data_IF_459299604031
#
_entry.id   IF_459299604031
#
_cell.length_a   1.000
_cell.length_b   1.000
_cell.length_c   1.000
_cell.angle_alpha   90.00
_cell.angle_beta   90.00
_cell.angle_gamma   90.00
#
_symmetry.space_group_name_H-M   'P 1'
#
loop_
_entity.id
_entity.type
_entity.pdbx_description
1 polymer ?
#
# COMPACT_ATOMS: atom_id res chain seq x y z
N UNK A 1 1.10 10.35 0.25
CA UNK A 1 0.17 11.92 0.47
C UNK A 1 0.80 11.45 2.04
N UNK A 2 1.94 12.85 2.23
CA UNK A 2 2.24 12.73 3.21
C UNK A 2 1.64 14.03 3.84
N UNK A 3 0.62 14.14 4.90
CA UNK A 3 0.38 15.23 5.23
C UNK A 3 1.38 16.08 6.21
N UNK A 4 2.02 17.04 5.81
CA UNK A 4 2.56 17.46 7.02
C UNK A 4 1.72 18.58 7.78
N UNK A 5 1.25 17.92 8.83
CA UNK A 5 0.87 18.61 10.13
C UNK A 5 1.38 19.38 11.14
N UNK A 6 2.31 20.99 10.87
CA UNK A 6 2.30 21.77 11.76
C UNK A 6 1.17 22.19 12.45
N UNK A 7 1.74 21.99 14.09
CA UNK A 7 1.20 22.85 14.72
C UNK A 7 0.06 22.07 15.99
N UNK A 8 0.58 21.71 17.56
CA UNK A 8 -0.18 21.32 17.97
C UNK A 8 -1.41 21.73 18.90
N UNK A 9 -2.52 20.86 18.66
CA UNK A 9 -3.58 20.67 19.51
C UNK A 9 -3.51 20.14 21.04
N UNK A 10 -4.58 20.57 21.55
CA UNK A 10 -4.13 20.07 23.14
C UNK A 10 -4.21 18.72 23.27
N UNK A 11 -3.76 18.46 24.29
CA UNK A 11 -3.33 17.44 25.16
C UNK A 11 -4.40 17.08 25.74
N UNK A 12 -4.92 16.49 25.37
CA UNK A 12 -6.08 15.44 26.33
C UNK A 12 -7.05 14.22 26.35
N UNK A 13 -7.12 13.50 27.01
CA UNK A 13 -8.03 12.32 27.35
C UNK A 13 -7.66 10.79 27.04
N UNK A 14 -8.45 9.63 27.74
CA UNK A 14 -8.35 8.67 27.15
C UNK A 14 -9.41 8.40 26.20
N UNK A 15 -8.90 7.84 25.01
CA UNK A 15 -10.09 7.45 23.58
C UNK A 15 -11.30 7.03 23.96
N UNK A 16 -12.61 8.30 24.09
CA UNK A 16 -13.24 7.55 24.30
C UNK A 16 -14.39 6.80 23.28
N UNK A 17 -14.79 5.78 23.51
CA UNK A 17 -15.43 4.86 21.92
C UNK A 17 -17.30 5.12 22.67
N UNK A 18 -17.83 5.23 21.35
CA UNK A 18 -19.10 5.93 21.30
C UNK A 18 -20.08 4.21 20.94
N UNK A 19 -20.93 3.99 21.34
CA UNK A 19 -22.30 2.94 21.22
C UNK A 19 -23.38 3.51 20.38
N UNK A 20 -23.71 2.41 19.68
CA UNK A 20 -25.01 2.55 18.79
C UNK A 20 -25.99 1.83 19.50
N UNK A 21 -27.12 2.07 19.71
CA UNK A 21 -28.52 1.25 20.49
C UNK A 21 -28.33 0.01 20.14
N UNK A 22 -27.77 -0.63 19.31
CA UNK A 22 -27.82 -1.80 18.20
C UNK A 22 -26.66 -2.84 19.66
N UNK A 23 -25.77 -2.27 20.05
CA UNK A 23 -24.70 -2.95 20.82
C UNK A 23 -25.30 -2.85 22.44
N UNK A 24 -25.87 -3.98 22.37
CA UNK A 24 -26.37 -4.47 24.20
C UNK A 24 -25.36 -5.23 25.33
N UNK A 25 -24.60 -4.25 25.56
CA UNK A 25 -23.89 -4.31 26.95
C UNK A 25 -24.17 -4.61 28.07
N UNK A 26 -25.61 -5.18 28.37
CA UNK A 26 -25.93 -6.05 29.16
C UNK A 26 -25.33 -7.57 29.17
N UNK A 27 -25.09 -8.11 27.88
CA UNK A 27 -24.44 -9.29 27.81
C UNK A 27 -23.13 -9.55 28.03
N UNK A 28 -22.98 -10.47 29.23
CA UNK A 28 -21.35 -9.98 29.34
C UNK A 28 -20.42 -10.36 28.41
N UNK A 29 -20.37 -10.94 27.25
CA UNK A 29 -19.44 -11.20 26.49
C UNK A 29 -19.35 -10.32 25.81
N UNK A 30 -20.48 -9.30 24.91
CA UNK A 30 -20.87 -7.95 24.40
C UNK A 30 -19.60 -7.00 25.42
N UNK A 31 -20.35 -6.77 26.33
CA UNK A 31 -19.59 -5.96 27.47
C UNK A 31 -17.78 -6.20 27.80
N UNK A 32 -17.54 -7.78 27.84
CA UNK A 32 -16.49 -7.79 27.82
C UNK A 32 -15.72 -7.07 26.42
N UNK A 33 -15.93 -7.56 25.30
CA UNK A 33 -15.82 -6.79 23.93
C UNK A 33 -15.63 -5.43 23.78
N UNK A 34 -16.68 -5.08 24.06
CA UNK A 34 -16.62 -3.64 23.83
C UNK A 34 -15.48 -3.03 24.81
N UNK A 35 -15.22 -3.71 26.11
CA UNK A 35 -14.08 -3.30 26.75
C UNK A 35 -12.73 -3.51 26.26
N UNK A 36 -12.68 -4.46 25.22
CA UNK A 36 -11.57 -4.74 25.04
C UNK A 36 -11.00 -3.91 23.69
N UNK A 37 -12.36 -3.74 22.74
CA UNK A 37 -11.62 -2.45 22.33
C UNK A 37 -11.19 -1.14 22.95
N UNK A 38 -11.84 -0.38 24.06
CA UNK A 38 -11.70 0.73 24.26
C UNK A 38 -9.95 0.62 25.21
N UNK A 39 -10.07 -0.97 25.60
CA UNK A 39 -8.52 -0.77 25.92
C UNK A 39 -7.47 -0.90 24.92
N UNK A 40 -7.71 -1.24 23.53
CA UNK A 40 -7.16 -1.45 22.30
C UNK A 40 -6.78 -0.09 21.57
N UNK A 41 -7.67 0.65 22.00
CA UNK A 41 -7.55 1.98 21.08
C UNK A 41 -6.64 2.98 21.96
N UNK A 42 -6.40 2.99 23.12
CA UNK A 42 -5.74 3.56 24.47
C UNK A 42 -4.75 2.78 24.32
N UNK A 43 -4.36 1.48 23.51
CA UNK A 43 -2.57 1.27 23.24
C UNK A 43 -2.04 1.19 22.56
N UNK A 44 -1.98 2.44 22.16
CA UNK A 44 -0.82 3.01 21.15
C UNK A 44 -1.00 2.11 20.06
N UNK A 45 -2.16 1.73 18.89
CA UNK A 45 -2.68 0.96 17.51
C UNK A 45 -1.26 1.45 16.59
N UNK A 46 -1.11 2.41 17.35
CA UNK A 46 -0.09 3.47 15.87
C UNK A 46 1.37 2.83 15.88
N UNK A 47 1.89 1.86 16.91
CA UNK A 47 2.98 1.37 16.81
C UNK A 47 3.32 0.17 16.90
N UNK A 48 5.04 -0.68 16.35
CA UNK A 48 4.54 -2.11 16.29
C UNK A 48 5.60 -2.53 17.87
N UNK A 49 4.86 -3.19 18.91
CA UNK A 49 4.75 -3.85 19.83
C UNK A 49 4.11 -5.14 20.70
N UNK A 50 4.26 -5.93 21.27
CA UNK A 50 3.52 -6.98 21.64
C UNK A 50 2.31 -6.19 22.22
N UNK A 51 0.83 -6.20 21.85
CA UNK A 51 0.23 -5.38 22.25
C UNK A 51 -0.92 -6.62 23.07
N UNK A 52 -1.14 -6.71 24.31
CA UNK A 52 -1.64 -7.84 25.08
C UNK A 52 -3.04 -7.93 24.93
N UNK A 53 -3.89 -6.51 24.35
CA UNK A 53 -5.38 -7.04 24.03
C UNK A 53 -5.29 -7.98 22.42
N UNK A 54 -3.95 -8.69 21.78
CA UNK A 54 -4.16 -8.83 20.76
C UNK A 54 -4.15 -10.73 21.19
N UNK A 55 -4.40 -11.40 19.96
CA UNK A 55 -4.52 -13.11 19.95
C UNK A 55 -2.30 -13.24 20.14
N UNK A 56 -2.40 -13.75 20.65
CA UNK A 56 -0.90 -13.92 20.93
C UNK A 56 -0.10 -14.69 19.75
N UNK A 57 -0.60 -15.74 18.89
CA UNK A 57 0.24 -15.70 17.62
C UNK A 57 0.01 -15.02 16.78
N UNK A 58 -0.61 -13.86 16.15
CA UNK A 58 -0.73 -12.78 16.18
C UNK A 58 0.27 -12.09 16.45
N UNK A 59 0.76 -11.58 16.92
CA UNK A 59 1.82 -10.55 18.41
C UNK A 59 3.29 -11.59 17.86
N UNK A 60 2.80 -12.73 17.31
CA UNK A 60 3.97 -13.59 17.50
C UNK A 60 4.58 -13.79 15.69
N UNK A 61 3.61 -13.45 15.00
CA UNK A 61 4.01 -13.73 13.71
C UNK A 61 3.91 -12.30 13.13
N UNK A 62 3.03 -10.93 13.37
CA UNK A 62 3.35 -9.58 12.79
C UNK A 62 4.63 -9.01 13.37
N UNK A 63 4.78 -9.13 15.04
CA UNK A 63 5.53 -8.08 15.41
C UNK A 63 6.71 -9.07 15.83
N UNK A 64 6.63 -10.06 16.03
CA UNK A 64 8.17 -11.15 16.39
C UNK A 64 8.71 -11.32 14.94
N UNK A 65 8.14 -12.03 14.15
CA UNK A 65 8.36 -12.25 12.75
C UNK A 65 8.95 -11.68 11.69
N UNK A 66 7.89 -10.15 11.64
CA UNK A 66 7.67 -9.43 10.72
C UNK A 66 8.20 -8.03 10.80
N UNK A 67 8.37 -8.11 11.78
CA UNK A 67 8.73 -6.17 12.79
C UNK A 67 7.62 -5.56 12.47
N UNK A 68 6.47 -5.84 12.11
CA UNK A 68 5.30 -5.05 12.03
C UNK A 68 4.26 -4.64 12.97
N UNK A 69 2.89 -3.54 12.86
CA UNK A 69 2.39 -3.66 13.53
C UNK A 69 1.44 -4.86 13.45
N UNK A 70 0.46 -5.35 14.61
CA UNK A 70 -0.45 -6.45 14.76
C UNK A 70 -1.56 -5.99 13.74
N UNK A 71 -2.16 -5.11 14.32
CA UNK A 71 -3.29 -4.42 13.50
C UNK A 71 -3.02 -4.62 12.26
N UNK A 72 -3.43 -5.14 11.31
CA UNK A 72 -3.30 -4.96 9.78
C UNK A 72 -3.81 -4.13 9.10
N UNK A 73 -5.42 -2.86 9.63
CA UNK A 73 -5.49 -1.82 9.56
C UNK A 73 -4.74 -0.72 9.46
N UNK A 74 -3.91 -1.08 11.12
CA UNK A 74 -2.96 0.47 11.26
C UNK A 74 -1.88 0.74 10.25
N UNK A 75 -1.72 0.14 9.34
CA UNK A 75 -0.98 0.20 8.08
C UNK A 75 -1.68 1.51 7.30
N UNK A 76 -2.92 1.41 7.31
CA UNK A 76 -3.83 2.66 6.56
C UNK A 76 -4.22 3.65 7.44
N UNK A 77 -4.79 3.66 8.68
CA UNK A 77 -5.47 4.01 8.96
C UNK A 77 -5.04 5.15 9.92
N UNK A 78 -3.99 5.25 10.51
CA UNK A 78 -3.08 6.55 10.95
C UNK A 78 -2.66 7.69 9.84
N UNK A 79 -2.40 6.64 8.64
CA UNK A 79 -1.79 7.69 7.07
C UNK A 79 -0.74 8.82 7.93
N UNK A 80 -0.04 8.88 8.83
CA UNK A 80 0.90 9.76 9.17
C UNK A 80 0.57 10.32 10.77
N UNK A 81 -0.64 10.28 10.72
CA UNK A 81 -0.47 10.84 12.39
C UNK A 81 -0.41 9.98 13.42
N UNK A 82 -0.22 10.53 14.40
CA UNK A 82 -0.11 9.52 15.52
C UNK A 82 -1.91 9.13 16.11
N UNK A 83 -1.78 7.09 16.83
CA UNK A 83 -2.88 7.63 17.23
C UNK A 83 -3.93 8.19 17.85
N UNK A 84 -3.06 9.02 18.49
CA UNK A 84 -3.50 10.20 19.84
C UNK A 84 -4.22 11.46 18.81
N UNK A 85 -3.52 11.82 17.62
CA UNK A 85 -4.00 12.79 17.17
C UNK A 85 -5.27 11.94 15.70
N UNK A 86 -5.06 10.94 15.67
CA UNK A 86 -5.82 10.34 14.48
C UNK A 86 -7.19 10.37 15.53
N UNK A 87 -7.50 9.96 17.26
CA UNK A 87 -8.70 9.46 17.45
C UNK A 87 -9.07 11.08 18.43
N UNK A 88 -8.27 11.87 18.01
CA UNK A 88 -8.53 13.31 18.46
C UNK A 88 -9.64 13.77 17.41
N UNK A 89 -9.53 13.62 16.20
CA UNK A 89 -9.88 13.86 14.98
C UNK A 89 -11.59 12.57 14.70
N UNK A 90 -11.16 11.79 14.63
CA UNK A 90 -12.39 10.11 14.62
C UNK A 90 -11.90 9.20 15.82
N UNK A 91 -13.54 9.69 15.94
CA UNK A 91 -14.17 8.98 17.36
C UNK A 91 -14.64 7.84 16.84
N UNK A 92 -13.88 6.68 17.71
CA UNK A 92 -14.59 5.35 17.29
C UNK A 92 -15.93 4.95 18.16
N UNK A 93 -16.71 4.54 17.12
CA UNK A 93 -17.92 4.10 17.37
C UNK A 93 -18.60 2.68 17.19
N UNK A 94 -18.84 2.21 18.11
CA UNK A 94 -19.31 1.04 17.85
C UNK A 94 -20.90 0.54 17.42
N UNK A 95 -20.95 -0.25 16.29
CA UNK A 95 -22.01 -0.07 15.19
C UNK A 95 -22.71 -1.39 15.52
N UNK A 96 -22.33 -2.28 15.87
CA UNK A 96 -22.25 -3.65 16.08
C UNK A 96 -20.85 -4.67 16.99
N UNK A 97 -21.67 -5.35 17.81
CA UNK A 97 -21.10 -6.69 18.59
C UNK A 97 -21.73 -8.08 17.93
N UNK A 98 -21.29 -8.95 17.23
CA UNK A 98 -21.94 -9.85 16.86
C UNK A 98 -21.25 -11.44 17.22
N UNK A 99 -22.54 -12.20 17.29
CA UNK A 99 -21.84 -13.80 17.28
C UNK A 99 -21.47 -14.32 16.38
N UNK A 100 -20.29 -14.67 16.06
CA UNK A 100 -19.46 -15.34 14.64
C UNK A 100 -18.93 -17.05 14.97
N UNK A 101 -20.01 -17.88 15.44
CA UNK A 101 -19.61 -18.98 15.48
C UNK A 101 -19.39 -18.96 17.09
N UNK A 102 -17.55 -19.42 17.60
CA UNK A 102 -17.41 -19.42 19.04
C UNK A 102 -16.72 -18.05 19.35
N UNK A 103 -16.23 -16.96 17.96
CA UNK A 103 -15.52 -15.62 18.09
C UNK A 103 -16.95 -14.76 18.51
N UNK A 104 -16.82 -13.53 18.63
CA UNK A 104 -17.50 -12.43 17.63
C UNK A 104 -16.97 -11.73 17.11
N UNK A 105 -17.84 -10.59 16.39
CA UNK A 105 -16.91 -9.93 15.21
C UNK A 105 -17.70 -8.46 15.40
N UNK A 106 -16.67 -6.96 16.04
CA UNK A 106 -17.26 -6.23 16.22
C UNK A 106 -16.96 -5.24 14.70
N UNK A 107 -17.77 -4.42 14.59
CA UNK A 107 -17.67 -3.06 13.65
C UNK A 107 -18.12 -2.07 14.12
N UNK A 108 -16.42 -1.38 13.37
CA UNK A 108 -16.52 0.18 14.50
C UNK A 108 -16.16 1.22 13.41
N UNK A 109 -17.07 2.19 13.08
CA UNK A 109 -17.26 3.56 12.55
C UNK A 109 -16.12 4.54 13.38
N UNK A 110 -15.37 5.04 12.31
CA UNK A 110 -14.81 5.78 12.79
C UNK A 110 -14.83 7.21 12.05
N UNK A 111 -15.14 8.66 12.48
CA UNK A 111 -15.97 9.35 12.22
C UNK A 111 -15.60 10.74 12.74
N UNK A 112 -15.33 11.58 12.23
CA UNK A 112 -15.44 12.93 13.09
C UNK A 112 -16.61 14.05 13.28
N UNK A 113 -17.23 14.13 14.58
CA UNK A 113 -17.85 15.13 14.65
C UNK A 113 -17.64 16.64 14.56
N UNK A 114 -18.22 17.09 13.75
CA UNK A 114 -17.39 18.70 13.38
C UNK A 114 -16.12 18.68 13.00
N UNK A 115 -16.01 17.81 11.56
CA UNK A 115 -14.49 17.78 10.72
C UNK A 115 -13.75 18.79 10.80
N UNK A 116 -11.95 18.85 10.82
CA UNK A 116 -11.56 20.18 10.96
C UNK A 116 -11.83 20.37 9.18
N UNK A 117 -12.01 21.42 8.73
CA UNK A 117 -12.08 22.48 7.22
C UNK A 117 -11.45 21.70 6.48
N UNK A 118 -10.02 20.72 6.51
CA UNK A 118 -9.41 19.88 5.20
C UNK A 118 -10.29 18.81 5.51
N UNK A 119 -10.70 18.19 6.49
CA UNK A 119 -11.22 16.59 6.09
C UNK A 119 -12.55 16.83 5.78
N UNK A 120 -13.27 18.02 6.00
CA UNK A 120 -14.70 18.41 5.26
C UNK A 120 -14.48 18.49 3.65
N UNK A 121 -13.34 19.80 3.31
CA UNK A 121 -12.56 19.90 1.76
C UNK A 121 -12.27 18.81 1.19
N UNK A 122 -11.98 18.01 1.78
CA UNK A 122 -10.76 16.57 0.64
C UNK A 122 -11.82 15.71 1.18
N UNK A 123 -13.55 15.82 1.76
CA UNK A 123 -14.54 14.48 1.51
C UNK A 123 -14.04 13.37 2.70
N UNK A 124 -13.13 13.51 3.53
CA UNK A 124 -12.15 12.28 4.52
C UNK A 124 -13.02 11.76 6.38
N UNK A 125 -14.57 12.20 5.47
CA UNK A 125 -15.30 11.15 6.80
C UNK A 125 -16.72 11.19 6.24
N UNK A 126 -17.07 9.88 6.76
CA UNK A 126 -16.23 9.09 7.90
C UNK A 126 -15.15 8.04 6.46
N UNK A 127 -13.78 8.23 7.25
CA UNK A 127 -12.78 7.69 6.64
C UNK A 127 -12.81 6.20 6.67
N UNK A 128 -13.53 5.29 7.78
CA UNK A 128 -13.44 3.90 7.97
C UNK A 128 -14.39 3.21 8.49
N UNK A 129 -14.84 1.91 7.95
CA UNK A 129 -15.30 0.96 8.83
C UNK A 129 -14.87 -0.25 9.59
N UNK A 130 -14.06 -0.32 10.35
CA UNK A 130 -13.18 -1.07 11.06
C UNK A 130 -14.44 -2.60 11.44
N UNK A 131 -13.53 -3.89 11.27
CA UNK A 131 -13.67 -4.73 11.50
C UNK A 131 -12.64 -5.55 11.87
N UNK A 132 -13.39 -5.65 13.44
CA UNK A 132 -12.56 -7.09 14.49
C UNK A 132 -13.14 -8.28 14.47
N UNK A 133 -12.18 -9.15 14.48
CA UNK A 133 -12.73 -10.22 15.69
C UNK A 133 -12.35 -10.43 16.74
N UNK A 134 -13.58 -10.88 17.83
CA UNK A 134 -12.54 -11.23 19.21
C UNK A 134 -12.69 -12.55 19.30
N UNK A 135 -11.39 -13.38 19.98
CA UNK A 135 -11.33 -14.58 19.87
C UNK A 135 -11.20 -15.26 21.48
N UNK A 136 -11.45 -16.00 22.11
CA UNK A 136 -10.94 -16.55 23.94
C UNK A 136 -9.68 -17.16 23.27
N UNK A 137 -8.58 -17.10 24.54
CA UNK A 137 -7.06 -17.38 24.86
C UNK A 137 -7.49 -18.56 25.30
N UNK A 138 -6.64 -19.21 26.07
CA UNK A 138 -6.50 -20.70 27.07
C UNK A 138 -7.46 -20.34 28.49
N UNK A 139 -7.30 -18.81 28.98
CA UNK A 139 -7.66 -18.60 29.82
C UNK A 139 -9.08 -18.20 30.12
N UNK A 140 -9.55 -18.23 28.63
CA UNK A 140 -10.96 -17.70 28.42
C UNK A 140 -11.31 -16.35 28.34
N UNK A 141 -10.42 -15.41 28.18
CA UNK A 141 -10.28 -13.84 27.88
C UNK A 141 -10.06 -13.73 26.10
N UNK A 142 -10.76 -12.67 26.35
CA UNK A 142 -10.97 -12.03 25.05
C UNK A 142 -10.19 -11.46 24.57
N UNK A 143 -9.55 -11.78 23.48
CA UNK A 143 -8.90 -11.07 22.77
C UNK A 143 -8.94 -10.69 21.25
N UNK A 144 -8.40 -9.64 20.99
CA UNK A 144 -8.67 -9.24 19.17
C UNK A 144 -7.77 -9.85 18.44
N UNK A 145 -8.32 -10.28 17.30
CA UNK A 145 -8.10 -10.62 16.17
C UNK A 145 -8.26 -10.27 14.90
N UNK A 146 -7.02 -10.63 13.82
CA UNK A 146 -7.27 -9.91 12.28
C UNK A 146 -8.32 -10.32 11.58
N UNK A 147 -9.41 -9.62 10.50
CA UNK A 147 -10.25 -10.31 9.41
C UNK A 147 -9.49 -11.12 9.01
N UNK A 148 -8.18 -11.43 8.67
CA UNK A 148 -7.21 -12.31 7.79
C UNK A 148 -7.34 -14.02 8.00
N UNK A 149 -7.27 -13.95 9.42
CA UNK A 149 -7.41 -15.72 9.04
C UNK A 149 -8.90 -16.74 8.99
N UNK A 150 -9.70 -15.42 8.78
CA UNK A 150 -11.50 -16.01 8.99
C UNK A 150 -11.97 -15.54 7.36
N UNK A 151 -11.01 -14.81 6.82
CA UNK A 151 -11.07 -14.42 5.09
C UNK A 151 -10.13 -15.64 4.42
N UNK A 152 -9.23 -15.79 4.62
CA UNK A 152 -8.69 -16.37 4.10
C UNK A 152 -8.63 -18.46 4.24
N UNK A 153 -8.91 -18.79 4.90
CA UNK A 153 -9.04 -20.18 5.46
C UNK A 153 -9.63 -20.64 4.76
N UNK A 154 -10.46 -20.36 3.67
CA UNK A 154 -11.42 -21.06 2.63
C UNK A 154 -11.07 -20.68 1.19
N UNK A 155 -9.90 -20.15 1.21
CA UNK A 155 -9.54 -19.42 -0.40
C UNK A 155 -8.95 -20.78 -0.79
N UNK A 156 -9.17 -20.46 -1.90
CA UNK A 156 -8.66 -21.82 -3.49
C UNK A 156 -7.08 -21.42 -3.46
N UNK A 157 -6.29 -21.67 -3.45
CA UNK A 157 -4.74 -22.25 -4.07
C UNK A 157 -4.36 -22.15 -5.73
N UNK A 158 -3.66 -21.67 -6.14
CA UNK A 158 -3.20 -21.91 -7.77
C UNK A 158 -1.41 -22.04 -7.45
N UNK A 159 -0.58 -22.64 -7.85
CA UNK A 159 0.59 -22.40 -7.26
C UNK A 159 1.53 -22.78 -8.14
N UNK A 160 2.50 -21.97 -9.34
CA UNK A 160 3.38 -21.91 -10.16
C UNK A 160 4.78 -21.68 -9.79
N UNK A 161 6.04 -21.79 -10.37
CA UNK A 161 7.16 -21.58 -9.30
C UNK A 161 7.88 -20.80 -8.86
N UNK A 162 7.23 -19.03 -9.74
CA UNK A 162 7.33 -18.10 -8.79
C UNK A 162 6.49 -17.58 -7.64
N UNK A 163 5.07 -17.82 -7.99
CA UNK A 163 3.67 -17.12 -7.83
C UNK A 163 2.68 -18.62 -7.00
N UNK A 164 2.11 -17.90 -5.45
CA UNK A 164 1.36 -18.93 -5.34
C UNK A 164 -0.04 -17.99 -4.99
N UNK A 165 -0.99 -17.92 -5.76
CA UNK A 165 -1.87 -17.24 -5.95
C UNK A 165 -3.06 -17.80 -5.07
N UNK A 166 -3.47 -16.53 -4.04
CA UNK A 166 -4.72 -17.30 -3.72
C UNK A 166 -6.04 -16.02 -3.61
N UNK A 167 -7.44 -17.45 -4.38
CA UNK A 167 -8.66 -16.75 -4.51
C UNK A 167 -9.41 -16.62 -3.43
N UNK A 168 -10.35 -15.79 -3.29
CA UNK A 168 -11.68 -16.49 -2.78
C UNK A 168 -12.63 -17.15 -3.33
N UNK A 169 -13.82 -17.84 -2.71
CA UNK A 169 -14.18 -18.78 -3.23
C UNK A 169 -14.80 -18.25 -4.27
N UNK A 170 -15.13 -17.26 -4.65
CA UNK A 170 -16.31 -16.80 -5.54
C UNK A 170 -15.32 -16.72 -7.20
N UNK A 171 -13.76 -16.17 -7.00
CA UNK A 171 -13.23 -15.98 -7.84
C UNK A 171 -13.16 -17.54 -9.42
N UNK A 172 -12.51 -17.01 -10.28
CA UNK A 172 -11.99 -17.99 -11.67
C UNK A 172 -11.11 -17.77 -11.74
N UNK A 173 -9.98 -18.51 -11.43
CA UNK A 173 -8.92 -18.86 -11.40
C UNK A 173 -8.68 -18.62 -13.16
N UNK A 174 -7.25 -17.94 -13.31
CA UNK A 174 -7.07 -18.54 -15.21
C UNK A 174 -5.95 -18.80 -14.86
N UNK A 175 -5.74 -20.52 -14.91
CA UNK A 175 -4.78 -21.28 -15.13
C UNK A 175 -2.91 -20.36 -16.47
N UNK A 176 -4.00 -20.54 -17.45
CA UNK A 176 -3.12 -19.28 -18.10
C UNK A 176 -2.39 -18.34 -17.76
N UNK A 177 -3.31 -17.43 -17.72
CA UNK A 177 -2.83 -15.87 -16.94
C UNK A 177 -1.51 -16.35 -16.03
N UNK A 178 -1.95 -16.71 -14.69
CA UNK A 178 -1.11 -17.12 -13.66
C UNK A 178 0.19 -18.06 -14.26
N UNK A 179 0.36 -18.73 -15.63
CA UNK A 179 1.73 -19.14 -15.74
C UNK A 179 2.40 -18.09 -16.62
N UNK A 180 1.85 -17.36 -17.30
CA UNK A 180 2.49 -16.27 -17.89
C UNK A 180 2.95 -14.70 -16.85
N UNK A 181 1.96 -14.99 -15.81
CA UNK A 181 2.77 -13.88 -14.91
C UNK A 181 3.79 -14.50 -13.90
N UNK A 182 3.91 -15.92 -13.78
CA UNK A 182 5.05 -17.06 -13.50
C UNK A 182 6.55 -16.68 -13.82
N UNK A 183 5.68 -16.87 -15.67
CA UNK A 183 7.52 -16.19 -16.33
C UNK A 183 7.55 -15.05 -17.09
N UNK A 184 6.61 -13.85 -16.56
CA UNK A 184 7.49 -12.72 -16.39
C UNK A 184 8.14 -12.55 -15.60
N UNK A 185 8.01 -13.22 -14.20
CA UNK A 185 8.76 -12.91 -13.00
C UNK A 185 10.00 -13.73 -13.39
N UNK A 186 10.16 -14.58 -13.58
CA UNK A 186 11.33 -15.61 -14.37
C UNK A 186 12.49 -14.64 -15.01
N UNK A 187 11.66 -13.72 -16.03
CA UNK A 187 12.58 -13.21 -16.87
C UNK A 187 13.09 -11.78 -16.20
N UNK A 188 12.15 -11.28 -15.81
CA UNK A 188 13.13 -10.31 -14.43
C UNK A 188 14.38 -10.58 -13.76
N UNK A 189 13.62 -12.04 -13.12
CA UNK A 189 14.43 -12.11 -11.63
C UNK A 189 16.33 -12.87 -12.79
N UNK A 190 16.11 -12.85 -14.01
CA UNK A 190 17.01 -13.59 -15.21
C UNK A 190 17.80 -12.11 -15.38
N UNK A 191 17.04 -11.31 -15.93
CA UNK A 191 17.21 -9.90 -16.77
C UNK A 191 18.24 -9.29 -15.60
N UNK A 192 18.06 -9.19 -14.28
CA UNK A 192 18.62 -8.54 -13.35
C UNK A 192 19.32 -9.26 -12.43
N UNK A 193 19.50 -10.75 -12.55
CA UNK A 193 20.11 -11.24 -11.63
C UNK A 193 19.93 -11.24 -10.46
N UNK A 194 18.44 -11.33 -9.58
CA UNK A 194 18.01 -11.25 -9.03
C UNK A 194 18.39 -12.65 -7.92
N UNK A 195 19.63 -12.50 -6.87
CA UNK A 195 20.22 -13.43 -6.36
C UNK A 195 19.18 -13.82 -5.35
N UNK A 196 18.68 -13.25 -4.25
CA UNK A 196 17.34 -12.58 -3.24
C UNK A 196 15.75 -12.75 -3.48
N UNK A 197 15.34 -13.14 -4.80
CA UNK A 197 14.27 -13.29 -5.13
C UNK A 197 13.80 -15.07 -4.81
N UNK A 198 12.45 -14.62 -4.18
CA UNK A 198 11.88 -15.78 -3.64
C UNK A 198 10.89 -15.90 -4.41
N UNK A 199 9.43 -17.32 -4.63
CA UNK A 199 8.84 -17.36 -4.81
C UNK A 199 7.34 -16.65 -3.32
N UNK A 200 6.63 -15.97 -3.84
CA UNK A 200 5.73 -14.98 -3.24
C UNK A 200 4.38 -15.28 -3.44
N UNK A 201 3.46 -14.78 -1.74
CA UNK A 201 2.07 -15.06 -2.06
C UNK A 201 1.08 -14.03 -2.34
N UNK A 202 0.52 -14.30 -3.86
CA UNK A 202 -0.51 -13.29 -4.57
C UNK A 202 -1.70 -13.29 -4.05
N UNK A 203 -2.35 -12.26 -3.48
CA UNK A 203 -4.19 -12.28 -2.94
C UNK A 203 -4.85 -11.53 -4.28
N UNK A 204 -5.47 -12.25 -4.91
CA UNK A 204 -6.53 -11.75 -6.16
C UNK A 204 -7.83 -11.83 -5.62
N UNK A 205 -7.88 -10.50 -5.93
CA UNK A 205 -9.65 -9.96 -5.09
C UNK A 205 -10.19 -9.75 -6.12
N UNK A 206 -11.67 -9.43 -6.14
CA UNK A 206 -12.29 -9.00 -7.41
C UNK A 206 -13.22 -7.25 -7.46
N UNK A 207 -12.82 -7.00 -5.87
CA UNK A 207 -13.22 -5.61 -5.52
C UNK A 207 -12.12 -5.31 -4.18
N UNK A 208 -12.12 -3.55 -4.06
CA UNK A 208 -11.62 -2.69 -2.65
C UNK A 208 -12.05 -3.29 -1.65
N UNK A 209 -13.46 -3.16 -1.71
CA UNK A 209 -14.05 -3.86 -0.04
C UNK A 209 -13.33 -5.25 0.54
N UNK A 210 -13.24 -6.14 -1.22
CA UNK A 210 -12.76 -7.57 -0.26
C UNK A 210 -11.08 -7.35 -0.28
N UNK A 211 -10.67 -6.35 -0.54
CA UNK A 211 -9.18 -6.54 -0.19
C UNK A 211 -9.16 -5.39 1.43
N UNK A 212 -9.79 -4.44 1.65
CA UNK A 212 -9.90 -3.48 2.80
C UNK A 212 -10.63 -5.00 3.96
N UNK A 213 -11.41 -6.12 2.92
CA UNK A 213 -11.48 -6.92 4.66
C UNK A 213 -10.37 -7.59 4.87
N UNK A 214 -9.45 -8.02 4.18
CA UNK A 214 -7.76 -8.59 4.29
C UNK A 214 -7.22 -7.59 5.27
N UNK A 215 -7.36 -6.32 5.66
CA UNK A 215 -6.65 -5.37 6.10
C UNK A 215 -7.91 -4.58 7.30
N UNK A 216 -8.61 -5.69 8.02
CA UNK A 216 -9.78 -4.83 9.06
C UNK A 216 -10.48 -3.81 8.57
N UNK A 217 -11.09 -3.84 7.38
CA UNK A 217 -12.01 -2.62 6.98
C UNK A 217 -13.31 -3.28 6.04
N UNK A 218 -14.45 -3.16 6.90
CA UNK A 218 -15.66 -3.11 5.62
C UNK A 218 -15.87 -2.36 4.83
N UNK A 219 -15.01 -1.01 5.35
CA UNK A 219 -15.09 0.61 4.44
C UNK A 219 -13.77 0.94 4.47
N UNK A 220 -13.38 1.83 3.43
CA UNK A 220 -12.45 2.73 4.07
C UNK A 220 -12.40 3.52 2.64
N UNK A 221 -11.90 4.85 2.78
CA UNK A 221 -11.86 6.25 1.89
C UNK A 221 -10.39 5.59 1.13
N UNK A 222 -9.25 5.22 1.41
CA UNK A 222 -8.06 5.12 0.53
C UNK A 222 -8.76 4.52 -0.50
N UNK A 223 -8.12 4.85 -1.77
CA UNK A 223 -8.22 4.22 -3.44
C UNK A 223 -6.92 3.33 -3.37
N UNK A 224 -7.20 2.32 -3.52
CA UNK A 224 -6.28 0.94 -3.27
C UNK A 224 -6.06 -0.08 -4.25
N UNK A 225 -5.66 -0.52 -5.48
CA UNK A 225 -6.04 -1.45 -6.37
C UNK A 225 -4.93 -2.68 -6.48
N UNK A 226 -4.01 -2.34 -5.58
CA UNK A 226 -3.04 -3.15 -5.36
C UNK A 226 -1.64 -2.53 -4.33
N UNK A 227 -1.17 -3.62 -3.42
CA UNK A 227 -0.16 -3.06 -2.59
C UNK A 227 0.95 -4.44 -2.57
N UNK A 228 2.11 -4.14 -2.17
CA UNK A 228 3.15 -4.92 -1.66
C UNK A 228 3.74 -4.86 -0.35
N UNK A 229 3.03 -6.34 -0.02
CA UNK A 229 3.94 -6.15 1.61
C UNK A 229 5.40 -6.74 1.67
N UNK A 230 6.47 -6.36 1.46
CA UNK A 230 7.59 -7.01 1.44
C UNK A 230 7.77 -7.50 2.41
N UNK A 231 7.61 -7.80 3.53
CA UNK A 231 8.44 -8.23 4.85
C UNK A 231 7.50 -9.24 5.10
N UNK A 232 6.23 -9.75 4.81
CA UNK A 232 5.54 -10.73 4.48
C UNK A 232 5.94 -11.50 3.02
N UNK A 233 6.71 -10.84 2.21
CA UNK A 233 7.20 -11.61 0.87
C UNK A 233 5.77 -11.73 0.00
N UNK A 234 4.78 -10.75 0.57
CA UNK A 234 3.33 -10.64 -0.78
C UNK A 234 2.91 -9.72 -0.90
N UNK A 235 1.88 -9.45 -2.16
CA UNK A 235 1.18 -8.66 -2.77
C UNK A 235 -0.04 -8.93 -3.54
N UNK A 236 -0.67 -7.63 -3.49
CA UNK A 236 -2.21 -8.24 -3.57
C UNK A 236 -2.53 -7.01 -4.61
N UNK A 237 -3.96 -7.35 -5.00
CA UNK A 237 -4.89 -6.40 -5.93
C UNK A 237 -6.27 -6.40 -6.06
N UNK A 238 -7.05 -5.62 -6.22
CA UNK A 238 -8.31 -5.79 -6.01
C UNK A 238 -9.25 -5.92 -7.81
N UNK A 239 -8.28 -6.32 -8.82
CA UNK A 239 -8.95 -6.24 -10.36
C UNK A 239 -8.97 -7.02 -10.64
N UNK A 240 -9.19 -8.49 -9.78
CA UNK A 240 -9.69 -9.75 -9.99
C UNK A 240 -8.69 -10.63 -11.46
N UNK A 241 -7.76 -10.48 -11.21
CA UNK A 241 -6.82 -11.02 -12.67
C UNK A 241 -4.82 -11.48 -12.27
N UNK A 242 -4.77 -12.33 -12.75
CA UNK A 242 -3.34 -13.03 -12.53
C UNK A 242 -2.23 -12.06 -12.48
N UNK A 243 -2.57 -10.84 -12.88
CA UNK A 243 -1.31 -10.44 -13.84
C UNK A 243 -1.81 -9.06 -13.05
N UNK A 244 -0.57 -8.80 -12.49
CA UNK A 244 -0.15 -7.18 -11.77
C UNK A 244 1.29 -7.13 -11.52
N UNK A 245 2.00 -7.41 -12.97
CA UNK A 245 2.98 -6.94 -13.21
C UNK A 245 3.95 -5.49 -12.53
N UNK A 246 3.34 -4.83 -12.29
CA UNK A 246 3.95 -3.36 -11.34
C UNK A 246 4.31 -3.77 -10.21
N UNK A 247 3.46 -4.44 -9.41
CA UNK A 247 3.91 -5.00 -7.67
C UNK A 247 4.60 -6.17 -7.86
N UNK A 248 4.29 -6.96 -8.55
CA UNK A 248 5.66 -8.60 -8.44
C UNK A 248 7.10 -7.92 -9.05
N UNK A 249 7.23 -6.59 -9.56
CA UNK A 249 9.09 -6.41 -9.48
C UNK A 249 8.89 -5.50 -8.07
N UNK A 250 8.20 -5.01 -7.57
CA UNK A 250 8.15 -4.46 -6.05
C UNK A 250 8.57 -5.41 -5.13
N UNK A 251 7.92 -6.71 -5.42
CA UNK A 251 8.39 -7.69 -4.69
C UNK A 251 9.46 -8.55 -4.59
N UNK A 252 9.68 -8.75 -5.74
CA UNK A 252 11.19 -9.60 -6.86
C UNK A 252 12.42 -8.60 -6.11
N UNK A 253 12.49 -7.33 -6.91
CA UNK A 253 13.68 -6.38 -6.39
C UNK A 253 13.78 -5.80 -5.25
N UNK A 254 15.20 -6.00 -4.72
CA UNK A 254 15.31 -5.31 -3.16
C UNK A 254 15.09 -4.05 -2.87
N UNK A 255 14.85 -3.12 -2.10
CA UNK A 255 13.97 -1.92 -1.72
C UNK A 255 15.03 -0.84 -2.48
N UNK A 256 14.14 0.06 -2.68
CA UNK A 256 14.93 1.46 -3.35
C UNK A 256 15.05 2.48 -2.78
N UNK A 257 15.50 3.06 -2.06
CA UNK A 257 15.19 4.12 -1.36
C UNK A 257 15.21 5.27 -1.50
N UNK A 258 15.09 5.36 -2.85
CA UNK A 258 14.45 6.54 -4.04
C UNK A 258 13.31 6.11 -4.08
N UNK A 259 12.16 6.71 -4.24
CA UNK A 259 10.51 6.62 -4.44
C UNK A 259 10.61 6.64 -5.54
N UNK A 260 11.01 7.75 -6.46
CA UNK A 260 10.87 8.02 -8.16
C UNK A 260 11.47 7.06 -8.55
N UNK A 261 12.85 6.28 -8.06
CA UNK A 261 13.26 5.12 -8.68
C UNK A 261 12.62 4.05 -8.11
N UNK A 262 11.78 3.47 -7.46
CA UNK A 262 11.48 2.23 -7.28
C UNK A 262 9.65 2.12 -8.09
N UNK A 263 9.05 3.23 -8.17
CA UNK A 263 8.59 3.06 -8.92
C UNK A 263 8.71 3.24 -10.81
N UNK A 264 9.81 3.77 -10.71
CA UNK A 264 9.82 3.79 -12.33
C UNK A 264 10.30 3.02 -12.59
N UNK A 265 11.57 1.76 -11.54
CA UNK A 265 11.38 0.46 -12.38
C UNK A 265 10.28 -0.69 -12.16
N UNK A 266 9.91 -0.69 -11.43
CA UNK A 266 8.39 -1.51 -11.63
C UNK A 266 7.54 -0.78 -13.02
N UNK A 267 7.63 0.29 -13.41
CA UNK A 267 6.67 0.92 -14.49
C UNK A 267 7.63 0.62 -15.90
N UNK A 268 8.39 0.75 -15.47
CA UNK A 268 9.25 0.03 -16.83
C UNK A 268 9.65 -1.05 -17.20
N UNK A 269 9.67 -2.16 -16.06
CA UNK A 269 8.90 -3.84 -16.39
C UNK A 269 8.18 -4.35 -16.09
N UNK A 270 7.20 -3.92 -15.59
CA UNK A 270 6.06 -4.34 -15.42
C UNK A 270 4.66 -3.35 -15.92
N UNK A 271 4.91 -1.72 -16.40
CA UNK A 271 3.83 -0.88 -16.87
C UNK A 271 3.50 -0.09 -16.10
N UNK A 272 2.57 0.92 -16.23
CA UNK A 272 2.06 1.58 -15.49
C UNK A 272 0.93 1.06 -14.07
N UNK A 273 0.49 -0.28 -14.72
CA UNK A 273 -0.67 -0.47 -13.44
C UNK A 273 -0.75 -2.06 -13.75
N UNK A 274 0.67 -2.77 -14.31
CA UNK A 274 0.62 -3.49 -14.52
C UNK A 274 -0.18 -4.44 -16.01
N UNK A 275 -0.17 -3.78 -16.91
CA UNK A 275 -0.37 -3.75 -18.53
C UNK A 275 -0.23 -2.73 -19.14
N UNK A 276 -0.14 -1.63 -18.88
CA UNK A 276 0.16 -0.72 -19.59
C UNK A 276 0.96 -0.51 -20.14
N UNK A 277 2.11 -0.81 -21.21
CA UNK A 277 3.14 -0.64 -21.27
C UNK A 277 3.41 1.49 -20.61
N UNK A 278 5.08 1.40 -20.59
CA UNK A 278 5.06 2.80 -20.08
C UNK A 278 5.31 3.31 -20.61
N UNK A 279 5.73 3.14 -22.09
CA UNK A 279 5.71 4.30 -23.52
C UNK A 279 4.48 4.40 -24.30
N UNK A 280 3.45 4.27 -23.57
CA UNK A 280 2.02 4.41 -24.05
C UNK A 280 1.72 5.56 -23.12
N UNK A 281 1.35 5.07 -21.72
CA UNK A 281 1.29 6.68 -20.91
C UNK A 281 2.72 7.73 -21.21
N UNK A 282 3.78 7.26 -21.41
CA UNK A 282 4.75 8.46 -21.57
C UNK A 282 4.42 9.19 -23.02
N UNK A 283 3.99 8.95 -23.70
CA UNK A 283 3.21 9.34 -24.93
C UNK A 283 2.27 10.54 -24.45
N UNK A 284 1.06 10.00 -24.08
CA UNK A 284 0.24 10.61 -23.47
C UNK A 284 0.30 12.00 -22.62
N UNK A 285 1.50 11.62 -21.75
CA UNK A 285 2.12 13.00 -20.47
C UNK A 285 2.80 13.85 -21.57
N UNK A 286 3.69 13.13 -22.34
CA UNK A 286 4.65 14.23 -22.98
C UNK A 286 3.91 14.85 -24.35
N UNK A 287 2.87 14.34 -24.95
CA UNK A 287 2.16 14.88 -26.26
C UNK A 287 1.09 16.21 -25.04
N UNK A 288 0.62 15.84 -23.78
CA UNK A 288 0.00 16.79 -23.31
C UNK A 288 1.36 18.14 -22.24
N UNK A 289 1.92 17.87 -22.06
CA UNK A 289 2.87 18.38 -21.72
C UNK A 289 3.79 19.61 -22.85
N UNK A 290 3.45 19.21 -24.11
CA UNK A 290 4.11 20.00 -25.16
C UNK A 290 2.99 20.84 -25.75
N UNK A 291 1.56 20.53 -25.44
CA UNK A 291 0.40 21.46 -25.87
C UNK A 291 -0.24 22.02 -25.07
N UNK A 292 0.26 21.99 -23.39
CA UNK A 292 -0.95 22.46 -22.29
C UNK A 292 0.18 23.48 -21.36
N UNK A 293 1.15 22.56 -21.40
CA UNK A 293 2.25 23.04 -20.25
C UNK A 293 3.57 22.65 -20.29
N UNK A 294 4.27 23.35 -22.02
CA UNK A 294 5.30 23.14 -22.28
C UNK A 294 6.88 23.83 -21.23
N UNK A 295 5.96 24.45 -20.18
CA UNK A 295 7.78 25.09 -19.11
C UNK A 295 7.58 24.31 -17.68
N UNK A 296 6.42 23.48 -17.74
CA UNK A 296 6.74 22.15 -16.64
C UNK A 296 8.64 21.44 -16.55
N UNK A 297 9.38 21.82 -15.79
CA UNK A 297 10.39 20.81 -15.52
C UNK A 297 10.38 19.51 -14.76
N UNK A 298 11.35 18.87 -15.72
CA UNK A 298 11.64 17.37 -15.19
C UNK A 298 11.39 17.04 -13.68
N UNK A 299 11.58 18.30 -13.38
CA UNK A 299 12.10 18.01 -11.46
C UNK A 299 10.71 18.19 -10.98
N UNK A 300 9.45 18.45 -11.51
CA UNK A 300 8.27 18.59 -11.51
C UNK A 300 7.25 17.71 -11.77
N UNK A 301 7.89 16.45 -12.32
CA UNK A 301 7.51 15.21 -12.35
C UNK A 301 7.96 13.66 -11.46
N UNK A 302 9.46 14.51 -11.09
CA UNK A 302 10.47 13.58 -10.01
C UNK A 302 9.52 13.65 -8.84
N UNK A 303 9.22 15.53 -7.84
CA UNK A 303 8.78 15.74 -6.91
C UNK A 303 7.07 15.10 -6.65
N UNK A 304 6.22 14.91 -8.61
CA UNK A 304 4.93 14.90 -8.35
C UNK A 304 4.14 15.96 -7.98
N UNK A 305 4.93 16.93 -8.45
CA UNK A 305 3.91 17.73 -8.36
C UNK A 305 2.68 18.18 -9.95
N UNK A 306 3.58 18.18 -10.81
CA UNK A 306 2.69 18.02 -11.73
C UNK A 306 1.71 16.93 -11.41
N UNK A 307 0.49 17.00 -11.69
CA UNK A 307 -0.80 16.39 -12.32
C UNK A 307 -1.45 16.40 -13.32
N UNK A 308 -1.16 15.16 -13.87
CA UNK A 308 -2.48 14.68 -15.07
C UNK A 308 -3.98 14.60 -15.06
N UNK A 309 -4.31 15.45 -15.58
CA UNK A 309 -6.05 14.85 -15.64
C UNK A 309 -6.34 13.27 -15.59
N UNK A 310 -5.75 12.16 -15.91
CA UNK A 310 -5.99 11.12 -16.23
C UNK A 310 -4.68 10.19 -15.34
N UNK A 311 -5.55 8.91 -14.96
CA UNK A 311 -4.43 7.99 -13.50
C UNK A 311 -3.62 7.48 -14.37
N UNK A 312 -2.56 7.57 -15.37
CA UNK A 312 -1.68 7.67 -15.48
C UNK A 312 0.07 8.66 -14.86
N UNK A 313 -0.01 8.43 -13.67
CA UNK A 313 1.27 8.85 -12.71
C UNK A 313 2.38 9.19 -13.85
N UNK A 314 2.82 11.06 -13.79
CA UNK A 314 3.43 10.95 -14.75
C UNK A 314 4.91 11.02 -14.28
N UNK A 315 4.81 10.77 -12.79
CA UNK A 315 6.11 10.74 -12.15
C UNK A 315 6.33 9.14 -12.42
N UNK A 316 5.70 8.34 -12.64
CA UNK A 316 6.07 6.76 -12.79
C UNK A 316 6.55 6.19 -14.25
N UNK A 317 6.16 7.10 -15.11
CA UNK A 317 6.83 6.89 -16.35
C UNK A 317 8.01 7.74 -16.79
N UNK A 318 8.26 8.96 -16.34
CA UNK A 318 9.29 9.97 -15.98
C UNK A 318 10.46 8.63 -15.67
N UNK A 319 10.20 8.19 -14.21
CA UNK A 319 11.05 7.28 -13.37
C UNK A 319 11.16 5.93 -14.64
N UNK A 320 10.63 5.45 -15.25
CA UNK A 320 10.79 4.77 -16.73
C UNK A 320 11.42 4.95 -17.78
N UNK A 321 10.93 6.12 -17.84
CA UNK A 321 12.36 6.72 -19.15
C UNK A 321 13.62 6.83 -18.68
N UNK A 322 13.65 7.32 -16.98
CA UNK A 322 15.34 6.99 -16.86
C UNK A 322 16.03 5.67 -16.61
N UNK A 323 15.06 4.26 -16.10
CA UNK A 323 15.77 3.62 -16.39
C UNK A 323 16.18 2.87 -17.97
N UNK A 324 14.92 3.44 -18.89
CA UNK A 324 15.04 3.26 -20.51
C UNK A 324 16.76 3.68 -20.52
N UNK A 325 16.73 4.79 -20.54
CA UNK A 325 18.34 6.09 -20.58
C UNK A 325 19.41 5.31 -20.16
N UNK A 326 19.30 4.91 -19.02
CA UNK A 326 20.55 4.00 -18.35
C UNK A 326 20.73 2.52 -18.92
N UNK A 327 19.46 1.96 -18.95
CA UNK A 327 19.78 0.83 -19.61
C UNK A 327 20.31 1.18 -20.86
N UNK A 328 20.20 1.71 -22.01
CA UNK A 328 20.17 2.24 -23.22
C UNK A 328 22.12 2.56 -23.54
N UNK A 329 22.54 3.71 -22.40
CA UNK A 329 23.81 4.38 -22.43
C UNK A 329 24.69 2.93 -21.12
N UNK A 330 24.41 2.10 -20.36
CA UNK A 330 25.55 1.67 -19.27
C UNK A 330 24.98 0.19 -18.66
N UNK A 331 23.48 -0.02 -19.82
CA UNK A 331 23.24 -1.51 -19.32
C UNK A 331 22.71 -1.65 -18.15
N UNK A 332 21.40 -2.89 -18.23
CA UNK A 332 20.49 -3.31 -16.64
C UNK A 332 21.60 -3.50 -15.39
N UNK A 333 22.75 -4.07 -15.84
CA UNK A 333 23.96 -3.88 -14.78
C UNK A 333 23.90 -2.76 -13.93
N UNK A 334 23.72 -1.76 -14.60
CA UNK A 334 24.03 -0.30 -14.14
C UNK A 334 22.94 0.25 -13.26
N UNK A 335 21.90 -0.35 -13.24
CA UNK A 335 21.05 0.52 -12.11
C UNK A 335 20.66 0.68 -10.77
N UNK A 336 21.53 -0.54 -10.28
CA UNK A 336 22.00 -0.54 -8.84
C UNK A 336 22.53 0.84 -8.63
N UNK A 337 23.56 1.30 -9.17
CA UNK A 337 24.29 2.56 -9.14
C UNK A 337 22.98 3.55 -9.27
N UNK A 338 22.45 3.93 -10.31
CA UNK A 338 21.58 4.83 -10.28
C UNK A 338 20.34 4.56 -8.49
N UNK A 339 20.56 3.81 -8.15
CA UNK A 339 19.30 3.21 -7.23
C UNK A 339 20.48 3.51 -5.37
N UNK A 340 21.47 3.79 -5.95
CA UNK A 340 22.50 4.95 -4.73
C UNK A 340 22.08 5.93 -4.62
N UNK A 341 20.95 6.75 -5.17
CA UNK A 341 20.92 7.89 -4.63
C UNK A 341 19.98 8.09 -3.85
N UNK A 342 19.87 9.16 -2.68
CA UNK A 342 19.11 9.44 -1.99
C UNK A 342 17.81 9.94 -2.55
N UNK A 343 17.13 9.44 -1.54
CA UNK A 343 15.04 10.18 -1.68
C UNK A 343 15.25 12.10 -2.08
N UNK A 344 16.39 12.43 -2.96
CA UNK A 344 15.95 13.67 -3.64
C UNK A 344 16.49 14.05 -4.86
N UNK A 345 15.65 14.77 -5.45
CA UNK A 345 16.47 15.09 -7.31
C UNK A 345 17.49 15.68 -7.06
N UNK A 346 18.03 16.45 -6.43
CA UNK A 346 20.07 16.50 -6.27
C UNK A 346 20.66 15.13 -6.39
N UNK A 347 20.16 14.34 -5.30
CA UNK A 347 20.80 12.79 -5.44
C UNK A 347 20.77 11.93 -6.40
N UNK A 348 19.41 12.24 -6.89
CA UNK A 348 18.86 11.20 -8.09
C UNK A 348 19.81 12.03 -9.54
N UNK A 349 20.23 13.28 -9.90
CA UNK A 349 20.75 13.92 -10.76
C UNK A 349 21.99 13.66 -10.90
N UNK A 350 22.38 13.46 -9.81
CA UNK A 350 24.18 13.57 -9.47
C UNK A 350 24.37 12.00 -10.46
N UNK A 351 23.68 10.51 -9.94
CA UNK A 351 23.81 9.56 -10.05
C UNK A 351 23.49 9.23 -11.55
N UNK A 352 22.60 9.81 -11.73
CA UNK A 352 22.11 9.77 -13.23
C UNK A 352 23.03 10.53 -13.96
N UNK A 353 23.65 11.52 -13.61
CA UNK A 353 24.72 12.10 -14.92
C UNK A 353 26.17 11.68 -14.80
N UNK A 354 26.55 11.16 -13.33
CA UNK A 354 27.56 10.21 -13.77
C UNK A 354 27.58 8.45 -14.57
N UNK A 355 26.49 7.89 -14.64
CA UNK A 355 26.49 6.71 -15.47
C UNK A 355 25.99 8.02 -17.29
N UNK A 356 25.52 8.37 -17.45
CA UNK A 356 25.28 9.21 -18.32
C UNK A 356 26.90 10.33 -19.40
N UNK A 357 28.18 10.38 -17.98
CA UNK A 357 29.03 10.90 -18.32
C UNK A 357 28.58 12.23 -18.84
N UNK A 358 28.12 12.93 -18.03
CA UNK A 358 27.94 14.36 -18.15
C UNK A 358 27.97 15.13 -16.83
N UNK A 359 27.64 16.46 -17.37
CA UNK A 359 27.50 17.40 -15.91
C UNK A 359 26.20 17.28 -16.05
N UNK A 360 25.18 17.44 -14.52
CA UNK A 360 24.21 17.46 -13.78
C UNK A 360 22.96 18.60 -14.76
N UNK A 361 23.52 19.74 -15.20
CA UNK A 361 22.60 20.99 -16.37
C UNK A 361 22.81 19.63 -17.37
N UNK A 362 23.55 18.86 -17.86
CA UNK A 362 23.43 18.01 -18.96
C UNK A 362 22.66 17.26 -19.36
N UNK A 363 22.25 16.49 -18.34
CA UNK A 363 21.92 15.51 -17.83
C UNK A 363 20.32 15.48 -17.28
N UNK A 364 20.02 16.93 -16.67
CA UNK A 364 18.50 17.20 -16.79
C UNK A 364 18.06 17.70 -18.16
N UNK A 365 18.85 18.65 -19.00
CA UNK A 365 18.31 19.01 -20.07
C UNK A 365 18.13 17.65 -20.74
N UNK A 366 18.91 16.87 -20.64
CA UNK A 366 18.72 15.30 -21.48
C UNK A 366 17.38 14.48 -21.45
N UNK A 367 17.04 14.64 -19.94
CA UNK A 367 16.12 14.13 -19.80
C UNK A 367 14.86 14.97 -20.29
N UNK A 368 15.05 16.41 -20.09
CA UNK A 368 13.79 16.89 -20.54
C UNK A 368 13.46 16.66 -22.14
N UNK A 369 14.62 16.60 -22.94
CA UNK A 369 14.52 16.69 -24.39
C UNK A 369 14.27 15.07 -24.71
N UNK A 370 14.62 14.37 -23.91
CA UNK A 370 14.09 13.13 -24.02
C UNK A 370 12.44 12.72 -24.30
N UNK A 371 12.36 13.40 -22.95
CA UNK A 371 10.27 13.23 -22.70
C UNK A 371 9.50 14.11 -23.58
N UNK A 372 10.43 14.97 -23.79
CA UNK A 372 9.80 15.99 -25.00
C UNK A 372 9.65 15.72 -26.63
N UNK A 373 10.68 14.47 -26.83
CA UNK A 373 10.43 13.78 -27.87
C UNK A 373 9.71 12.42 -28.02
N UNK A 374 8.83 12.45 -26.61
CA UNK A 374 7.64 11.20 -26.75
C UNK A 374 6.43 11.76 -27.66
N UNK A 375 6.57 13.19 -27.47
CA UNK A 375 4.94 13.62 -28.11
C UNK A 375 5.21 13.72 -29.41
N UNK A 376 6.11 13.59 -30.10
CA UNK A 376 5.49 13.33 -31.57
C UNK A 376 5.99 11.91 -31.94
#
# INVERSE_FOLDING_TARGET
>A
MAIVVSGGGPAQGQVKMRLTARVDTTQPDVQAVYALLGHYFNARPDSAYANPFWNAAEVAYHVGEHHEKVDLGALFMFNGLSAKQFFAIYQPTVLSIEPAGAKYVARVLLYADGPPAWVAADHWNPPFQLRYYAVRNAAGQWQLENTWPNEVGTWNELVTPWIRFHYPPTAKPDAAKARRASAFCDSVVTLLHLAAARPFDYYVVNSEEQLGRLFNYDYWLPFLNGVTQKAYNRTFSARGREQHLHEFVHVLYPEVKNYFLAEGLATYLGGVDGYTPYRQTLRAVAADLARHRPAVPFKDLYDGTFRYPTNGNPRYVAGALVYELVAQKAGVASFQKLEQSENTYASFLTHFAALMQMRAPQAEALLQKRLAAYAK
#
